data_IF_230051282637
#
_entry.id   IF_230051282637
#
_cell.length_a   1.000
_cell.length_b   1.000
_cell.length_c   1.000
_cell.angle_alpha   90.00
_cell.angle_beta   90.00
_cell.angle_gamma   90.00
#
_symmetry.space_group_name_H-M   'P 1'
#
loop_
_entity.id
_entity.type
_entity.pdbx_description
1 polymer ?
#
# COMPACT_ATOMS: atom_id res chain seq x y z
N UNK A 1 26.01 -18.85 -9.61
CA UNK A 1 24.51 -19.37 -10.27
C UNK A 1 23.84 -18.42 -9.26
N UNK A 2 23.14 -17.34 -9.38
CA UNK A 2 21.74 -17.40 -9.32
C UNK A 2 21.12 -16.43 -9.54
N UNK A 3 20.38 -16.26 -10.66
CA UNK A 3 19.83 -15.62 -11.43
C UNK A 3 18.81 -14.41 -11.06
N UNK A 4 18.92 -12.84 -11.58
CA UNK A 4 18.24 -11.97 -10.83
C UNK A 4 16.70 -12.42 -11.23
N UNK A 5 15.93 -11.15 -10.44
CA UNK A 5 14.76 -10.62 -10.62
C UNK A 5 14.38 -9.50 -11.18
N UNK A 6 14.66 -8.87 -12.17
CA UNK A 6 14.21 -7.60 -12.96
C UNK A 6 13.35 -6.77 -12.11
N UNK A 7 13.75 -5.40 -12.12
CA UNK A 7 12.76 -4.31 -11.83
C UNK A 7 13.11 -3.56 -12.86
N UNK A 8 11.61 -3.75 -13.77
CA UNK A 8 11.13 -2.70 -14.48
C UNK A 8 9.34 -2.62 -14.58
N UNK A 9 9.11 -0.95 -14.68
CA UNK A 9 9.32 0.09 -15.44
C UNK A 9 9.10 0.88 -14.38
N UNK A 10 10.27 2.04 -15.10
CA UNK A 10 10.07 3.32 -15.05
C UNK A 10 8.76 3.90 -15.82
N UNK A 11 8.17 5.34 -14.82
CA UNK A 11 7.33 6.06 -15.76
C UNK A 11 6.85 6.92 -14.46
N UNK A 12 7.37 8.13 -15.41
CA UNK A 12 5.86 9.53 -14.59
C UNK A 12 6.36 10.30 -13.72
N UNK A 13 7.75 11.14 -13.47
CA UNK A 13 7.52 12.55 -13.43
C UNK A 13 8.88 12.54 -12.54
N UNK A 14 9.95 13.44 -13.56
CA UNK A 14 11.23 14.05 -13.44
C UNK A 14 10.34 15.56 -12.70
N UNK A 15 10.72 15.54 -11.29
CA UNK A 15 10.26 16.27 -9.83
C UNK A 15 12.36 16.77 -9.61
N UNK A 16 13.87 16.95 -10.37
CA UNK A 16 14.62 16.82 -9.45
C UNK A 16 14.75 17.67 -8.20
N UNK A 17 13.64 18.17 -7.43
CA UNK A 17 13.86 18.62 -5.68
C UNK A 17 14.18 17.72 -4.86
N UNK A 18 14.92 17.79 -4.08
CA UNK A 18 14.63 16.50 -2.76
C UNK A 18 13.71 16.10 -2.19
N UNK A 19 13.28 14.99 -2.61
CA UNK A 19 12.03 14.12 -2.49
C UNK A 19 12.16 13.88 -0.79
N UNK A 20 11.53 14.04 0.26
CA UNK A 20 11.04 13.83 1.38
C UNK A 20 11.22 11.97 0.79
N UNK A 21 11.67 10.96 2.10
CA UNK A 21 11.79 9.70 2.67
C UNK A 21 10.83 9.55 2.47
N UNK A 22 10.61 8.24 1.73
CA UNK A 22 9.19 7.41 1.53
C UNK A 22 8.15 6.97 2.59
N UNK A 23 7.43 7.57 3.30
CA UNK A 23 6.87 7.41 4.20
C UNK A 23 5.60 5.65 3.92
N UNK A 24 5.62 4.44 4.46
CA UNK A 24 4.65 3.80 4.39
C UNK A 24 3.40 4.06 4.26
N UNK A 25 2.09 3.49 4.05
CA UNK A 25 0.69 4.07 4.27
C UNK A 25 0.55 3.33 5.28
N UNK A 26 0.81 1.98 6.14
CA UNK A 26 1.09 1.50 7.59
C UNK A 26 1.59 2.37 8.35
N UNK A 27 2.16 3.05 7.90
CA UNK A 27 3.62 3.71 8.90
C UNK A 27 2.53 4.85 9.22
N UNK A 28 2.66 5.79 8.13
CA UNK A 28 1.52 7.13 7.97
C UNK A 28 0.44 7.05 8.97
N UNK A 29 -0.52 5.94 8.89
CA UNK A 29 -1.78 4.97 9.50
C UNK A 29 -1.47 4.72 10.90
N UNK A 30 -0.58 4.52 11.47
CA UNK A 30 -0.26 4.26 12.48
C UNK A 30 -0.46 2.70 12.91
N UNK A 31 -0.46 1.41 11.72
CA UNK A 31 -0.83 0.30 12.07
C UNK A 31 -0.07 -0.49 11.84
N UNK A 32 -0.01 -1.46 12.36
CA UNK A 32 1.33 -3.09 11.95
C UNK A 32 0.43 -3.29 10.51
N UNK A 33 -0.66 -3.76 10.35
CA UNK A 33 -1.35 -4.45 9.43
C UNK A 33 -1.42 -3.77 8.25
N UNK A 34 -0.58 -3.96 6.68
CA UNK A 34 -0.21 -3.58 5.74
C UNK A 34 -1.38 -3.08 5.17
N UNK A 35 -1.98 -1.87 5.62
CA UNK A 35 -2.92 -0.66 4.52
C UNK A 35 -2.44 -1.31 3.07
N UNK A 36 -0.86 -0.72 2.44
CA UNK A 36 -0.92 -0.74 1.46
C UNK A 36 -1.14 -2.47 0.12
N UNK A 37 -1.27 -3.20 1.09
CA UNK A 37 -1.59 -4.72 0.52
C UNK A 37 -3.01 -4.86 0.06
N UNK A 38 -3.51 -4.58 1.72
CA UNK A 38 -4.85 -4.56 1.43
C UNK A 38 -5.64 -3.74 0.58
N UNK A 39 -5.25 -2.92 0.57
CA UNK A 39 -5.60 -1.82 -1.23
C UNK A 39 -5.43 -2.43 -2.44
N UNK A 40 -4.45 -3.43 -2.59
CA UNK A 40 -3.73 -4.44 -3.56
C UNK A 40 -4.99 -5.02 -4.02
N UNK A 41 -5.09 -5.89 -2.66
CA UNK A 41 -6.38 -6.92 -2.70
C UNK A 41 -8.04 -6.40 -2.70
N UNK A 42 -8.30 -5.50 -2.41
CA UNK A 42 -9.33 -4.54 -2.86
C UNK A 42 -9.79 -4.43 -4.13
N UNK A 43 -8.55 -4.11 -5.04
CA UNK A 43 -8.47 -3.57 -6.20
C UNK A 43 -8.47 -4.85 -7.06
N UNK A 44 -7.98 -6.13 -6.67
CA UNK A 44 -8.10 -7.47 -7.30
C UNK A 44 -9.07 -8.34 -6.87
N UNK A 45 -10.20 -7.55 -6.08
CA UNK A 45 -11.40 -8.26 -5.80
C UNK A 45 -12.23 -7.89 -6.69
N UNK A 46 -12.22 -6.81 -7.47
CA UNK A 46 -13.49 -6.16 -8.22
C UNK A 46 -14.76 -5.93 -7.26
N UNK A 47 -14.77 -5.41 -6.04
CA UNK A 47 -15.89 -5.63 -5.14
C UNK A 47 -16.45 -4.00 -5.69
N UNK A 48 -15.56 -3.24 -6.11
CA UNK A 48 -16.12 -1.83 -6.77
C UNK A 48 -15.17 -1.16 -8.32
N UNK A 49 -15.61 -0.28 -8.84
CA UNK A 49 -15.70 -0.06 -10.10
C UNK A 49 -14.33 0.98 -9.30
N UNK A 50 -13.99 1.87 -8.28
CA UNK A 50 -13.50 2.64 -7.83
C UNK A 50 -13.49 2.29 -6.15
N UNK A 51 -12.03 2.34 -5.33
CA UNK A 51 -11.93 2.04 -4.36
C UNK A 51 -11.54 3.45 -3.39
N UNK A 52 -12.04 4.25 -2.72
CA UNK A 52 -11.40 4.74 -1.55
C UNK A 52 -10.69 4.93 -1.16
N UNK A 53 -9.71 6.39 -1.28
CA UNK A 53 -8.00 6.36 -0.29
C UNK A 53 -8.17 5.68 1.63
N UNK A 54 -9.61 5.87 1.80
CA UNK A 54 -9.67 5.37 2.94
C UNK A 54 -9.39 3.69 3.21
N UNK A 55 -10.60 4.03 2.59
CA UNK A 55 -11.07 1.89 2.49
C UNK A 55 -10.08 0.82 2.96
N UNK A 56 -8.90 1.10 2.28
CA UNK A 56 -7.82 0.02 2.74
C UNK A 56 -7.03 0.30 3.98
N UNK A 57 -7.90 1.58 4.83
CA UNK A 57 -6.77 2.22 6.01
C UNK A 57 -7.86 1.73 7.20
N UNK A 58 -9.40 1.88 7.00
CA UNK A 58 -10.35 1.37 7.62
C UNK A 58 -10.24 -0.29 7.54
N UNK A 59 -10.50 -0.61 6.82
CA UNK A 59 -10.17 -2.52 6.97
C UNK A 59 -9.02 -3.19 7.27
N UNK A 60 -8.12 -2.23 7.65
CA UNK A 60 -6.84 -2.75 8.20
C UNK A 60 -7.17 -2.56 10.03
N UNK A 61 -7.43 -1.42 10.41
CA UNK A 61 -7.80 -1.15 11.61
C UNK A 61 -8.46 -2.16 12.31
N UNK A 62 -9.63 -2.41 11.61
CA UNK A 62 -10.83 -3.18 11.84
C UNK A 62 -9.88 -4.75 12.25
N UNK A 63 -9.61 -5.02 11.00
CA UNK A 63 -8.54 -6.55 11.01
C UNK A 63 -7.80 -6.93 12.49
N UNK A 64 -6.65 -5.82 12.55
CA UNK A 64 -5.53 -5.21 13.36
C UNK A 64 -6.44 -5.00 14.61
N UNK A 65 -7.85 -4.59 15.12
CA UNK A 65 -8.42 -4.74 16.21
C UNK A 65 -8.97 -5.99 16.82
N UNK A 66 -9.19 -6.50 15.68
CA UNK A 66 -9.75 -8.04 15.94
C UNK A 66 -8.93 -8.71 15.99
N UNK A 67 -8.12 -9.18 15.62
CA UNK A 67 -6.38 -9.89 15.84
C UNK A 67 -5.73 -9.70 17.23
N UNK A 68 -5.94 -8.32 17.97
CA UNK A 68 -5.30 -8.10 18.67
C UNK A 68 -5.54 -8.54 19.95
N UNK A 69 -7.22 -8.63 19.86
CA UNK A 69 -8.38 -9.53 21.23
C UNK A 69 -7.98 -10.75 20.81
#
# INVERSE_FOLDING_TARGET
MDAGKGKKGAGGRKGGGPRSKPVSRSVKAGLQFPVGRIGRFLKKGRYAQRVGTGAPVYLAAVLEYLAAE
#
